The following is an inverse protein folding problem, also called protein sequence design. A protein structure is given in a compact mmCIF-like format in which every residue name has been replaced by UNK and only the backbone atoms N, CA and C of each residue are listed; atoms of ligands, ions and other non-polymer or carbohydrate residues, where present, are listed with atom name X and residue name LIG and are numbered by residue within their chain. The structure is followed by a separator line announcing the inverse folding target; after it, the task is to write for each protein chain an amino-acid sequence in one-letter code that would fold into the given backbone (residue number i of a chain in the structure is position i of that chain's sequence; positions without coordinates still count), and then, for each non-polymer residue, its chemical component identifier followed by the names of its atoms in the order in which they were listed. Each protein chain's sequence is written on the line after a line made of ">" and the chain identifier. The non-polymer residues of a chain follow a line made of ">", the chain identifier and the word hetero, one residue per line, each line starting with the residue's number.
data_IF_721295536813
#
_entry.id   IF_721295536813
#
_cell.length_a   1.000
_cell.length_b   1.000
_cell.length_c   1.000
_cell.angle_alpha   90.00
_cell.angle_beta   90.00
_cell.angle_gamma   90.00
#
_symmetry.space_group_name_H-M   'P 1'
#
loop_
_entity.id
_entity.type
_entity.pdbx_description
1 polymer ?
#
# COMPACT_ATOMS: atom_id res chain seq x y z
N UNK A 1 32.69 31.34 -19.25
CA UNK A 1 31.98 30.00 -19.97
C UNK A 1 32.39 28.53 -19.41
N UNK A 2 32.22 29.06 -17.57
CA UNK A 2 32.14 27.29 -16.47
C UNK A 2 31.01 27.86 -16.13
N UNK A 3 29.42 28.51 -16.37
CA UNK A 3 28.63 28.52 -15.47
C UNK A 3 27.49 27.93 -16.19
N UNK A 4 27.62 27.56 -17.33
CA UNK A 4 27.11 26.61 -18.14
C UNK A 4 26.83 24.47 -18.12
N UNK A 5 28.35 24.94 -17.55
CA UNK A 5 28.42 22.49 -17.16
C UNK A 5 27.46 22.54 -15.46
N UNK A 6 27.55 23.49 -14.77
CA UNK A 6 26.89 23.52 -13.50
C UNK A 6 24.91 22.91 -13.36
N UNK A 7 25.14 23.72 -14.53
CA UNK A 7 23.33 23.65 -14.48
C UNK A 7 22.84 22.43 -15.07
N UNK A 8 23.65 21.68 -16.18
CA UNK A 8 23.59 21.03 -17.07
C UNK A 8 23.77 19.82 -15.69
N UNK A 9 24.70 19.57 -14.97
CA UNK A 9 24.96 18.51 -13.87
C UNK A 9 23.70 18.18 -12.76
N UNK A 10 22.84 19.26 -12.25
CA UNK A 10 21.77 19.63 -11.76
C UNK A 10 20.99 18.80 -12.31
N UNK A 11 21.04 19.12 -13.57
CA UNK A 11 19.91 18.66 -14.45
C UNK A 11 19.48 17.24 -14.77
N UNK A 12 20.85 16.78 -15.50
CA UNK A 12 20.94 15.21 -14.85
C UNK A 12 21.50 14.77 -13.97
N UNK A 13 21.13 15.38 -12.76
CA UNK A 13 21.14 14.71 -11.06
C UNK A 13 19.52 14.28 -10.99
N UNK A 14 18.87 15.41 -11.03
CA UNK A 14 17.35 15.72 -10.85
C UNK A 14 16.73 14.79 -11.71
N UNK A 15 17.11 14.66 -13.28
CA UNK A 15 16.62 13.66 -14.08
C UNK A 15 17.28 12.04 -13.82
N UNK A 16 18.02 12.01 -13.56
CA UNK A 16 18.29 10.73 -12.95
C UNK A 16 17.50 9.97 -11.68
N UNK A 17 17.38 11.49 -10.79
CA UNK A 17 16.63 10.93 -9.51
C UNK A 17 15.20 10.76 -9.91
N UNK A 18 14.48 11.02 -10.92
CA UNK A 18 13.33 11.04 -11.48
C UNK A 18 12.88 9.53 -11.74
N UNK A 19 14.03 8.67 -12.83
CA UNK A 19 13.71 7.95 -13.06
C UNK A 19 14.18 6.86 -12.06
N UNK A 20 15.10 6.67 -11.32
CA UNK A 20 14.77 6.16 -10.03
C UNK A 20 13.91 5.74 -9.11
N UNK A 21 13.43 7.55 -8.93
CA UNK A 21 11.86 7.40 -7.94
C UNK A 21 10.89 6.44 -8.96
N UNK A 22 10.59 6.70 -10.28
CA UNK A 22 9.30 5.78 -10.48
C UNK A 22 10.22 4.53 -10.44
N UNK A 23 10.81 4.21 -10.89
CA UNK A 23 11.18 2.08 -10.47
C UNK A 23 11.05 2.01 -9.00
N UNK A 24 11.64 2.94 -8.13
CA UNK A 24 12.05 2.35 -6.60
C UNK A 24 10.12 2.72 -6.17
N UNK A 25 9.55 3.46 -6.62
CA UNK A 25 8.00 3.13 -6.15
C UNK A 25 7.40 1.77 -6.82
N UNK A 26 7.56 1.37 -7.60
CA UNK A 26 7.04 0.17 -7.90
C UNK A 26 7.64 -1.00 -7.36
N UNK A 27 9.09 -0.89 -7.23
CA UNK A 27 9.41 -1.89 -6.02
C UNK A 27 8.93 -1.46 -4.41
N UNK A 28 8.85 -0.37 -3.92
CA UNK A 28 7.62 -0.46 -2.77
C UNK A 28 6.53 -0.58 -2.60
N UNK A 29 5.71 -0.57 -3.32
CA UNK A 29 4.53 -1.02 -3.90
C UNK A 29 4.35 -2.40 -3.62
N UNK A 30 5.27 -3.15 -4.40
CA UNK A 30 5.43 -4.10 -4.23
C UNK A 30 5.71 -5.23 -2.66
N UNK A 31 6.61 -4.10 -2.34
CA UNK A 31 6.70 -4.69 -0.60
C UNK A 31 5.53 -4.33 0.22
N UNK A 32 4.99 -2.83 -0.08
CA UNK A 32 3.55 -3.14 0.78
C UNK A 32 2.58 -3.65 0.06
N UNK A 33 2.48 -4.49 -1.03
CA UNK A 33 2.11 -5.68 -1.38
C UNK A 33 1.73 -6.64 -0.50
N UNK A 34 2.93 -7.23 -0.43
CA UNK A 34 3.62 -8.34 0.00
C UNK A 34 3.44 -8.90 1.26
N UNK A 35 3.77 -7.55 2.17
CA UNK A 35 3.41 -7.43 3.69
C UNK A 35 2.11 -7.32 4.07
N UNK A 36 1.21 -6.58 2.95
CA UNK A 36 -0.01 -6.68 3.49
C UNK A 36 -0.93 -8.11 3.16
N UNK A 37 -0.35 -8.70 2.71
CA UNK A 37 -0.14 -10.10 1.92
C UNK A 37 -0.50 -10.58 3.47
N UNK A 38 0.63 -10.78 4.50
CA UNK A 38 0.41 -11.16 5.91
C UNK A 38 -0.08 -10.49 6.91
N UNK A 39 -0.01 -9.34 7.11
CA UNK A 39 0.00 -8.55 7.88
C UNK A 39 -1.06 -6.72 7.12
N UNK A 40 -2.21 -7.11 6.76
CA UNK A 40 -3.31 -6.40 6.67
C UNK A 40 -3.66 -5.66 7.72
N UNK A 41 -3.84 -3.82 7.56
CA UNK A 41 -3.32 -3.11 6.67
C UNK A 41 -2.43 -2.61 7.15
N UNK A 42 -0.96 -3.50 6.34
CA UNK A 42 0.56 -2.52 6.90
C UNK A 42 0.34 -1.65 6.39
N UNK A 43 0.00 -0.55 5.87
CA UNK A 43 0.22 1.11 6.29
C UNK A 43 -0.24 1.71 7.45
N UNK A 44 -1.46 1.37 7.80
CA UNK A 44 -1.75 1.97 9.47
C UNK A 44 -1.10 1.36 10.18
N UNK A 45 -0.29 0.06 10.24
CA UNK A 45 0.91 -0.58 11.41
C UNK A 45 1.67 1.06 11.47
N UNK A 46 1.87 1.35 10.66
CA UNK A 46 3.25 2.04 10.14
C UNK A 46 3.02 3.65 10.46
N UNK A 47 1.14 3.87 10.10
CA UNK A 47 1.11 4.99 10.61
C UNK A 47 0.51 5.09 12.15
N UNK A 48 0.85 4.12 12.96
CA UNK A 48 0.32 4.41 14.67
C UNK A 48 1.79 4.15 14.82
N UNK A 49 3.15 3.44 13.96
CA UNK A 49 4.13 3.50 14.75
C UNK A 49 4.86 5.07 14.66
N UNK A 50 4.73 5.87 13.79
CA UNK A 50 5.48 6.71 13.42
C UNK A 50 4.06 8.20 14.09
N UNK A 51 2.76 7.98 14.02
CA UNK A 51 2.19 9.17 15.10
C UNK A 51 2.53 8.76 16.65
N UNK A 52 2.62 7.25 17.38
CA UNK A 52 3.18 7.50 18.33
C UNK A 52 4.79 7.73 18.71
N UNK A 53 5.55 7.72 18.00
CA UNK A 53 7.01 7.79 17.89
C UNK A 53 6.70 9.90 18.26
N UNK A 54 6.18 10.38 17.08
CA UNK A 54 5.93 12.03 16.76
C UNK A 54 5.28 12.02 17.73
N UNK A 55 4.15 11.62 18.79
CA UNK A 55 4.04 12.35 20.09
C UNK A 55 4.38 12.30 21.14
N UNK A 56 5.32 11.28 21.07
CA UNK A 56 6.26 11.35 22.26
C UNK A 56 7.36 12.04 21.88
N UNK A 57 7.67 12.78 20.74
CA UNK A 57 9.16 13.68 20.60
C UNK A 57 8.37 14.76 21.11
N UNK A 58 6.81 15.17 20.63
CA UNK A 58 6.14 16.29 21.08
C UNK A 58 6.49 16.67 22.35
N UNK A 59 5.72 15.71 23.12
CA UNK A 59 5.62 15.57 24.41
C UNK A 59 7.38 15.85 25.11
N UNK A 60 8.23 15.19 24.42
CA UNK A 60 9.65 15.56 25.15
C UNK A 60 10.02 16.75 24.96
N UNK A 61 9.91 17.59 23.51
CA UNK A 61 10.00 19.07 23.59
C UNK A 61 9.39 19.66 24.29
N UNK A 62 7.79 19.44 24.49
CA UNK A 62 7.24 20.71 25.24
C UNK A 62 7.61 20.80 26.59
N UNK A 63 7.71 19.73 26.93
CA UNK A 63 7.93 19.49 28.61
C UNK A 63 9.18 19.21 29.23
N UNK A 64 10.66 19.82 28.24
CA UNK A 64 11.29 19.59 28.19
C UNK A 64 12.50 17.88 28.90
N UNK A 65 11.96 17.56 28.97
CA UNK A 65 12.54 15.99 29.46
C UNK A 65 12.89 14.96 28.52
N UNK A 66 14.01 14.28 28.85
CA UNK A 66 14.70 13.49 27.80
C UNK A 66 14.10 12.00 28.41
N UNK A 67 13.93 11.69 27.27
CA UNK A 67 12.82 10.48 27.27
C UNK A 67 14.27 9.61 26.51
N UNK A 68 14.25 7.88 26.54
CA UNK A 68 15.16 7.46 26.13
C UNK A 68 14.75 7.50 24.76
N UNK A 69 15.62 7.36 23.33
CA UNK A 69 15.78 7.45 22.18
C UNK A 69 14.62 7.87 21.46
N UNK A 70 14.35 9.08 22.20
CA UNK A 70 13.23 10.11 21.20
C UNK A 70 14.32 11.32 21.63
N UNK A 71 14.60 11.77 20.50
CA UNK A 71 15.62 13.63 20.22
C UNK A 71 14.59 14.13 20.00
N UNK A 72 15.25 15.50 19.46
CA UNK A 72 14.27 16.67 19.69
C UNK A 72 13.38 16.63 18.55
N UNK A 73 12.35 17.26 18.53
CA UNK A 73 10.73 16.96 17.63
C UNK A 73 11.54 17.61 15.63
N UNK A 74 12.25 18.40 15.76
CA UNK A 74 13.50 18.53 14.77
C UNK A 74 13.93 17.27 13.91
N UNK A 75 14.40 16.30 14.67
CA UNK A 75 15.57 15.29 14.51
C UNK A 75 14.60 14.11 14.05
N UNK A 76 13.78 14.11 15.12
CA UNK A 76 12.34 13.22 14.94
C UNK A 76 11.67 13.87 13.37
N UNK A 77 11.51 14.34 12.87
CA UNK A 77 10.57 14.51 11.55
C UNK A 77 11.67 14.42 10.43
N UNK A 78 13.09 14.50 10.67
CA UNK A 78 13.92 14.41 9.82
C UNK A 78 14.38 12.86 9.50
N UNK A 79 14.17 12.53 10.63
CA UNK A 79 14.12 10.89 11.02
C UNK A 79 13.14 10.25 10.28
N UNK A 80 12.04 10.98 10.23
CA UNK A 80 10.64 10.23 9.95
C UNK A 80 10.86 10.30 8.49
N UNK A 81 11.13 11.32 7.74
CA UNK A 81 11.29 11.76 6.12
C UNK A 81 12.53 11.23 5.28
N UNK A 82 13.15 10.28 6.51
CA UNK A 82 14.87 9.79 5.80
C UNK A 82 14.13 8.50 5.53
N UNK A 83 13.44 7.85 6.92
CA UNK A 83 12.98 6.58 6.89
C UNK A 83 11.63 6.27 5.78
N UNK A 84 10.96 7.52 5.81
CA UNK A 84 9.79 7.58 4.46
C UNK A 84 10.38 7.47 3.20
N UNK A 85 11.11 7.79 2.71
CA UNK A 85 11.84 7.48 1.11
C UNK A 85 12.91 6.66 1.75
N UNK A 86 13.11 5.98 2.88
CA UNK A 86 14.01 5.19 2.57
C UNK A 86 12.83 3.51 2.31
N UNK A 87 11.92 3.71 2.91
CA UNK A 87 11.18 3.01 2.76
C UNK A 87 10.37 2.79 1.05
N UNK A 88 10.15 3.82 0.57
CA UNK A 88 10.19 4.05 -0.82
C UNK A 88 11.19 3.29 -1.35
N UNK A 89 12.39 3.25 -1.38
CA UNK A 89 13.42 3.00 -2.31
C UNK A 89 13.85 1.35 -2.02
N UNK A 90 13.97 0.86 -0.66
CA UNK A 90 14.59 -0.51 -0.22
C UNK A 90 13.56 -0.97 0.50
N UNK A 91 13.17 -0.70 1.74
CA UNK A 91 13.20 -1.71 3.19
C UNK A 91 11.68 -1.57 3.47
N UNK A 92 10.84 -1.48 2.57
CA UNK A 92 9.54 -0.86 2.34
C UNK A 92 8.63 -0.24 3.59
N UNK A 93 7.29 -1.36 4.33
CA UNK A 93 6.92 -1.11 5.67
C UNK A 93 7.96 -1.24 7.26
N UNK A 94 8.89 -2.25 6.79
CA UNK A 94 9.40 -2.84 7.98
C UNK A 94 10.50 -1.77 8.36
N UNK A 95 10.95 -0.52 7.41
CA UNK A 95 11.68 0.33 8.08
C UNK A 95 10.96 1.09 9.15
N UNK A 96 9.51 1.09 8.85
CA UNK A 96 8.79 2.45 9.85
C UNK A 96 8.30 1.77 11.49
N UNK A 97 8.43 0.04 11.24
CA UNK A 97 7.95 -0.40 12.36
C UNK A 97 8.48 -0.22 13.48
N UNK A 98 10.15 0.01 13.49
CA UNK A 98 10.93 -0.13 14.73
C UNK A 98 10.67 1.25 15.47
N UNK A 99 10.06 2.31 14.88
CA UNK A 99 9.51 3.46 15.44
C UNK A 99 8.61 3.37 16.60
N UNK A 100 8.10 1.85 16.73
CA UNK A 100 7.00 2.02 17.67
C UNK A 100 7.74 1.32 19.33
N UNK A 101 9.38 0.86 19.37
CA UNK A 101 9.98 0.48 20.15
C UNK A 101 10.16 1.34 21.16
N UNK A 102 10.82 2.85 20.79
CA UNK A 102 10.99 3.93 22.30
C UNK A 102 10.03 4.42 22.31
N UNK A 103 9.15 4.37 21.68
CA UNK A 103 7.61 4.69 22.83
C UNK A 103 6.95 3.82 23.94
N UNK A 104 7.13 2.63 23.36
CA UNK A 104 6.70 1.83 23.79
C UNK A 104 7.88 1.61 25.47
N UNK A 105 9.37 1.51 25.02
CA UNK A 105 9.94 1.53 26.24
C UNK A 105 9.63 2.24 27.20
N UNK A 106 9.24 3.73 26.56
CA UNK A 106 9.12 4.86 27.95
C UNK A 106 7.80 4.48 28.29
N UNK A 107 6.93 4.06 27.47
CA UNK A 107 5.46 3.59 28.39
C UNK A 107 5.39 2.75 29.15
N UNK A 108 6.40 1.76 29.29
CA UNK A 108 6.84 0.72 29.81
C UNK A 108 7.53 1.04 31.58
N UNK A 109 8.47 1.69 31.05
CA UNK A 109 9.45 2.17 31.95
C UNK A 109 8.61 3.17 33.05
N UNK A 110 7.37 4.19 32.73
CA UNK A 110 6.71 4.72 34.00
C UNK A 110 5.50 4.01 34.47
N UNK A 111 5.08 2.84 33.64
CA UNK A 111 4.53 1.96 34.07
C UNK A 111 5.16 1.24 35.61
N UNK A 112 6.60 1.00 35.65
CA UNK A 112 7.64 0.03 36.60
C UNK A 112 7.65 1.00 37.79
N UNK A 113 8.39 2.68 37.22
CA UNK A 113 8.72 3.59 37.76
C UNK A 113 7.91 4.45 38.19
N UNK A 114 7.16 4.76 39.33
CA UNK A 114 6.16 5.94 39.37
C UNK A 114 6.58 7.00 39.65
N UNK A 115 8.14 7.50 40.14
CA UNK A 115 8.54 8.41 40.41
C UNK A 115 9.76 9.42 39.07
N UNK A 116 9.61 8.76 38.15
CA UNK A 116 10.85 9.26 37.43
C UNK A 116 10.80 10.16 36.81
N UNK A 117 9.19 10.59 36.68
CA UNK A 117 9.11 11.70 35.93
C UNK A 117 7.48 12.54 37.06
N UNK A 118 7.52 13.86 36.83
CA UNK A 118 6.39 14.35 37.18
C UNK A 118 5.05 13.87 36.80
N UNK A 119 4.04 13.65 37.90
CA UNK A 119 2.92 13.56 37.85
C UNK A 119 2.09 13.62 36.58
N UNK A 120 2.12 14.56 36.11
CA UNK A 120 1.30 15.20 34.82
C UNK A 120 2.27 14.22 33.22
N UNK A 121 3.55 14.45 33.59
CA UNK A 121 3.91 13.83 32.13
C UNK A 121 4.10 12.23 32.27
N UNK A 122 4.33 11.44 33.51
CA UNK A 122 3.72 10.75 33.62
C UNK A 122 2.27 9.99 33.04
N UNK A 123 1.24 10.59 33.53
CA UNK A 123 -0.08 10.72 33.21
C UNK A 123 -0.74 10.83 31.09
N UNK A 124 0.41 11.70 30.89
CA UNK A 124 0.38 11.88 29.17
C UNK A 124 1.08 10.55 28.84
N UNK A 125 2.49 10.40 29.37
CA UNK A 125 2.66 9.22 28.53
C UNK A 125 1.72 8.23 28.59
N UNK A 126 0.90 7.96 30.10
CA UNK A 126 0.53 6.63 29.68
C UNK A 126 -0.46 6.69 28.83
N UNK A 127 -1.16 7.99 29.07
CA UNK A 127 -3.11 8.22 28.49
C UNK A 127 -2.54 8.03 26.20
N UNK A 128 -1.25 8.72 26.01
CA UNK A 128 -0.87 8.00 24.64
C UNK A 128 -0.56 6.65 24.43
N UNK A 129 0.04 6.22 25.60
CA UNK A 129 0.69 4.86 25.45
C UNK A 129 -0.81 3.47 25.11
N UNK A 130 -1.76 4.12 26.09
CA UNK A 130 -2.64 3.33 26.34
C UNK A 130 -3.98 3.34 24.76
N UNK A 131 -4.08 4.86 24.71
CA UNK A 131 -4.65 5.65 23.27
C UNK A 131 -4.13 4.35 22.06
N UNK A 132 -2.42 4.60 21.90
CA UNK A 132 -1.95 3.58 20.84
C UNK A 132 -2.12 2.15 20.78
N UNK A 133 -2.05 1.52 21.82
CA UNK A 133 -2.56 0.42 22.48
C UNK A 133 -4.03 -0.27 22.52
N UNK A 134 -5.18 0.69 21.95
CA UNK A 134 -6.26 0.67 21.76
C UNK A 134 -5.97 0.52 20.07
N UNK A 135 -5.51 1.17 19.53
CA UNK A 135 -5.49 1.47 17.94
C UNK A 135 -4.53 -0.07 17.75
N UNK A 136 -4.06 -0.56 18.05
CA UNK A 136 -3.47 -1.63 17.76
C UNK A 136 -3.81 -2.83 17.92
N UNK A 137 -4.66 -3.15 19.29
CA UNK A 137 -5.39 -4.03 19.52
C UNK A 137 -6.78 -3.89 18.44
N UNK A 138 -7.65 -2.68 18.00
CA UNK A 138 -9.05 -2.46 17.19
C UNK A 138 -7.95 -3.10 15.79
N UNK A 139 -6.83 -2.72 15.43
CA UNK A 139 -6.97 -3.19 13.79
C UNK A 139 -5.84 -4.44 13.70
N UNK A 140 -5.27 -5.13 14.91
CA UNK A 140 -5.17 -6.30 15.13
C UNK A 140 -6.03 -7.19 14.57
N UNK A 141 -7.41 -7.19 15.47
CA UNK A 141 -8.81 -7.55 15.01
C UNK A 141 -9.37 -7.41 13.91
N UNK A 142 -9.01 -5.97 13.13
CA UNK A 142 -9.33 -5.90 12.02
C UNK A 142 -8.13 -6.90 10.70
N UNK A 143 -6.99 -6.84 11.23
CA UNK A 143 -6.30 -7.65 10.29
C UNK A 143 -6.78 -9.10 10.31
N UNK A 144 -6.91 -9.60 11.48
CA UNK A 144 -7.64 -11.06 11.27
C UNK A 144 -8.46 -11.01 10.35
N UNK A 145 -9.83 -10.53 10.49
CA UNK A 145 -10.57 -10.56 9.97
C UNK A 145 -10.53 -10.13 8.57
N UNK A 146 -9.44 -9.29 8.11
CA UNK A 146 -9.58 -9.35 6.57
C UNK A 146 -8.66 -10.68 6.26
N UNK A 147 -7.61 -10.86 6.82
CA UNK A 147 -6.87 -12.38 6.49
C UNK A 147 -7.58 -13.78 6.18
N UNK A 148 -8.91 -13.59 7.53
CA UNK A 148 -9.80 -14.49 6.80
C UNK A 148 -10.93 -14.69 5.95
N UNK A 149 -11.08 -13.26 5.70
CA UNK A 149 -12.18 -13.13 4.88
C UNK A 149 -11.64 -12.72 3.06
N UNK A 150 -10.67 -12.24 3.23
CA UNK A 150 -10.25 -11.33 2.22
C UNK A 150 -9.76 -12.44 0.70
N UNK A 151 -10.83 -12.87 -0.01
CA UNK A 151 -10.39 -13.93 -1.19
C UNK A 151 -9.02 -13.07 -1.89
N UNK A 152 -8.28 -14.33 -2.43
CA UNK A 152 -7.46 -13.60 -3.95
C UNK A 152 -7.46 -12.63 -4.51
N UNK A 153 -8.57 -12.72 -5.07
CA UNK A 153 -9.23 -11.83 -6.27
C UNK A 153 -9.12 -10.59 -5.49
N UNK A 154 -9.77 -10.38 -4.28
CA UNK A 154 -10.18 -8.78 -3.43
C UNK A 154 -8.50 -8.42 -3.24
N UNK A 155 -7.59 -9.50 -2.96
CA UNK A 155 -5.99 -9.15 -2.82
C UNK A 155 -5.66 -8.47 -4.39
N UNK A 156 -5.54 -8.91 -5.58
CA UNK A 156 -5.54 -8.60 -6.51
C UNK A 156 -6.14 -7.59 -6.85
N UNK A 157 -7.43 -6.95 -6.63
CA UNK A 157 -8.17 -5.62 -7.40
C UNK A 157 -6.95 -5.00 -6.39
N UNK A 158 -6.90 -5.43 -5.01
CA UNK A 158 -6.00 -3.91 -3.83
C UNK A 158 -5.12 -3.61 -4.31
N UNK A 159 -4.20 -4.49 -5.08
CA UNK A 159 -2.38 -4.25 -5.29
C UNK A 159 -2.34 -4.84 -6.57
N UNK A 160 -3.41 -4.23 -7.65
CA UNK A 160 -3.19 -3.94 -9.30
C UNK A 160 -1.90 -3.60 -9.45
N UNK A 161 -1.34 -4.20 -10.67
CA UNK A 161 0.20 -3.87 -11.14
C UNK A 161 1.41 -4.53 -10.44
N UNK A 162 1.10 -4.93 -8.85
CA UNK A 162 2.03 -5.44 -8.25
C UNK A 162 2.85 -6.51 -8.79
N UNK A 163 3.88 -6.86 -8.48
CA UNK A 163 4.50 -8.27 -8.66
C UNK A 163 3.84 -9.27 -8.19
N UNK A 164 3.44 -9.23 -6.62
CA UNK A 164 2.65 -9.98 -5.73
C UNK A 164 1.34 -10.31 -6.48
N UNK A 165 0.72 -9.21 -6.96
CA UNK A 165 -0.71 -9.50 -7.49
C UNK A 165 -0.69 -10.21 -8.57
N UNK A 166 0.44 -9.78 -9.46
CA UNK A 166 0.97 -11.00 -10.88
C UNK A 166 1.38 -12.41 -10.81
N UNK A 167 1.43 -12.37 -9.89
CA UNK A 167 1.66 -13.81 -9.14
C UNK A 167 0.62 -14.95 -8.54
N UNK A 168 -0.54 -13.65 -7.65
CA UNK A 168 -1.21 -14.10 -6.97
C UNK A 168 -2.65 -14.60 -8.47
N UNK A 169 -2.45 -13.84 -9.12
CA UNK A 169 -3.34 -13.88 -10.95
C UNK A 169 -3.16 -15.25 -11.48
N UNK A 170 -1.65 -15.41 -11.73
CA UNK A 170 -1.20 -16.72 -12.16
C UNK A 170 -1.09 -17.86 -11.73
N UNK A 171 -1.85 -17.89 -10.11
CA UNK A 171 -2.02 -18.98 -9.44
C UNK A 171 -3.68 -19.26 -9.41
N UNK A 172 -4.30 -18.70 -9.94
CA UNK A 172 -5.65 -18.47 -10.27
C UNK A 172 -6.31 -19.06 -11.35
N UNK A 173 -5.27 -18.76 -12.26
CA UNK A 173 -5.17 -19.01 -13.93
C UNK A 173 -5.01 -20.61 -13.90
N UNK A 174 -3.49 -20.81 -13.39
CA UNK A 174 -3.31 -22.10 -13.19
C UNK A 174 -4.56 -23.19 -12.51
N UNK A 175 -4.79 -22.87 -11.12
CA UNK A 175 -5.70 -23.41 -10.59
C UNK A 175 -7.24 -23.94 -10.91
N UNK A 176 -7.32 -22.31 -11.50
CA UNK A 176 -9.43 -22.42 -12.02
C UNK A 176 -9.62 -21.56 -13.27
N UNK A 177 -8.78 -22.61 -14.36
CA UNK A 177 -8.88 -21.86 -15.88
C UNK A 177 -10.26 -21.31 -16.05
N UNK A 178 -11.03 -21.94 -15.83
CA UNK A 178 -12.69 -21.85 -16.25
C UNK A 178 -13.26 -21.12 -15.41
N UNK A 179 -12.62 -20.45 -14.31
CA UNK A 179 -14.04 -19.86 -13.00
C UNK A 179 -14.24 -18.32 -13.88
N UNK A 180 -14.97 -17.88 -14.83
CA UNK A 180 -15.31 -16.59 -15.17
C UNK A 180 -16.02 -15.55 -14.35
N UNK A 181 -16.62 -16.14 -12.56
CA UNK A 181 -16.66 -15.30 -11.82
C UNK A 181 -15.85 -14.27 -11.14
N UNK A 182 -14.49 -14.87 -11.44
CA UNK A 182 -13.10 -14.43 -10.64
C UNK A 182 -12.87 -13.29 -11.88
N UNK A 183 -12.82 -13.50 -13.03
CA UNK A 183 -12.16 -12.61 -14.10
C UNK A 183 -12.98 -11.67 -14.60
N UNK A 184 -14.62 -11.52 -14.42
CA UNK A 184 -15.56 -10.77 -14.29
C UNK A 184 -15.45 -9.94 -12.94
N UNK A 185 -15.46 -10.00 -12.07
CA UNK A 185 -14.84 -9.34 -10.65
C UNK A 185 -13.70 -8.59 -10.65
N UNK A 186 -13.01 -9.04 -11.39
CA UNK A 186 -11.61 -8.46 -11.31
C UNK A 186 -11.82 -7.55 -12.20
N UNK A 187 -12.49 -7.41 -13.60
CA UNK A 187 -12.77 -6.56 -14.77
C UNK A 187 -13.51 -5.34 -13.94
N UNK A 188 -14.68 -5.91 -13.31
CA UNK A 188 -15.84 -4.54 -12.98
C UNK A 188 -14.67 -3.48 -11.65
N UNK A 189 -14.28 -4.59 -11.16
CA UNK A 189 -13.68 -3.61 -9.86
C UNK A 189 -12.37 -2.90 -10.36
N UNK A 190 -11.40 -3.55 -11.29
CA UNK A 190 -10.53 -2.14 -11.55
C UNK A 190 -10.56 -0.64 -11.66
N UNK A 191 -9.56 0.06 -11.59
CA UNK A 191 -10.04 1.28 -11.87
C UNK A 191 -8.92 1.63 -13.12
N UNK A 192 -7.87 0.69 -13.29
CA UNK A 192 -6.71 1.04 -14.85
C UNK A 192 -6.24 -0.71 -14.84
N UNK A 193 -6.69 -0.69 -16.18
CA UNK A 193 -6.63 -2.62 -17.39
C UNK A 193 -5.33 -2.70 -17.02
N UNK A 194 -4.39 -2.72 -15.96
CA UNK A 194 -3.20 -3.48 -15.91
C UNK A 194 -3.25 -5.13 -16.00
N UNK A 195 -2.36 -5.72 -15.73
CA UNK A 195 -1.85 -6.72 -16.09
C UNK A 195 -2.94 -7.92 -15.93
N UNK A 196 -3.57 -7.82 -14.55
CA UNK A 196 -4.58 -8.79 -14.18
C UNK A 196 -6.26 -8.98 -14.86
N UNK A 197 -6.25 -7.27 -15.36
CA UNK A 197 -7.99 -6.95 -16.65
C UNK A 197 -7.52 -7.95 -17.64
N UNK A 198 -5.92 -7.58 -17.85
CA UNK A 198 -5.70 -7.94 -19.82
C UNK A 198 -5.77 -9.26 -19.23
N UNK A 199 -5.28 -9.77 -18.46
CA UNK A 199 -5.48 -11.34 -18.71
C UNK A 199 -6.30 -12.04 -18.39
N UNK A 200 -7.45 -11.51 -17.97
CA UNK A 200 -9.01 -11.83 -17.64
C UNK A 200 -9.73 -11.35 -18.44
N UNK A 201 -9.38 -10.47 -19.24
CA UNK A 201 -10.25 -10.05 -20.73
C UNK A 201 -10.18 -11.14 -21.76
N UNK A 202 -8.46 -11.37 -21.62
CA UNK A 202 -8.08 -12.56 -22.53
C UNK A 202 -8.94 -14.27 -22.38
N UNK A 203 -9.16 -13.95 -21.07
CA UNK A 203 -9.96 -15.16 -20.59
C UNK A 203 -10.88 -15.46 -20.89
N UNK A 204 -11.81 -13.94 -20.49
CA UNK A 204 -13.30 -13.80 -20.83
C UNK A 204 -13.57 -13.88 -23.22
N UNK A 205 -12.44 -13.51 -23.24
CA UNK A 205 -12.51 -13.48 -25.26
C UNK A 205 -12.54 -15.28 -25.25
N UNK A 206 -12.01 -15.92 -24.27
CA UNK A 206 -11.47 -17.40 -24.67
C UNK A 206 -13.00 -18.05 -24.40
N UNK A 207 -13.83 -17.87 -23.12
CA UNK A 207 -14.58 -18.46 -22.65
C UNK A 207 -15.85 -18.69 -21.95
N UNK A 208 -15.95 -17.15 -22.17
CA UNK A 208 -17.21 -15.84 -21.67
C UNK A 208 -18.02 -15.94 -22.58
N UNK A 209 -19.46 -15.76 -22.56
CA UNK A 209 -20.91 -15.43 -22.78
C UNK A 209 -21.15 -14.28 -23.14
N UNK A 210 -21.23 -14.22 -24.49
CA UNK A 210 -21.64 -12.18 -25.17
C UNK A 210 -23.06 -11.99 -24.63
N UNK A 211 -23.65 -12.93 -24.05
CA UNK A 211 -24.93 -12.37 -23.64
C UNK A 211 -24.79 -11.87 -22.04
N UNK A 212 -23.90 -12.17 -21.51
CA UNK A 212 -23.44 -11.47 -19.94
C UNK A 212 -22.09 -10.90 -19.69
N UNK A 213 -21.40 -11.12 -20.67
CA UNK A 213 -19.88 -10.25 -20.85
C UNK A 213 -20.12 -8.80 -21.45
N UNK A 214 -20.34 -8.93 -22.64
CA UNK A 214 -20.69 -7.80 -23.36
C UNK A 214 -21.35 -6.42 -22.75
N UNK A 215 -22.42 -6.51 -21.85
CA UNK A 215 -23.27 -5.78 -20.86
C UNK A 215 -22.10 -5.19 -20.10
N UNK A 216 -21.38 -5.93 -19.36
CA UNK A 216 -20.51 -6.15 -18.16
C UNK A 216 -18.82 -4.75 -19.08
N UNK A 217 -18.43 -5.50 -19.93
CA UNK A 217 -17.53 -5.06 -20.88
C UNK A 217 -17.78 -3.37 -21.62
N UNK A 218 -19.14 -3.32 -21.61
CA UNK A 218 -19.52 -2.14 -22.24
C UNK A 218 -19.58 -0.85 -21.12
N UNK A 219 -19.91 -1.31 -19.77
CA UNK A 219 -19.98 -0.55 -18.33
C UNK A 219 -18.26 0.01 -18.44
N UNK A 220 -17.13 -1.31 -18.06
CA UNK A 220 -15.79 -0.85 -17.76
C UNK A 220 -15.41 0.04 -19.11
N UNK A 221 -15.80 0.01 -20.24
CA UNK A 221 -15.31 0.60 -21.43
C UNK A 221 -15.51 2.06 -21.20
N UNK A 222 -16.96 2.25 -20.80
CA UNK A 222 -17.30 3.84 -20.19
C UNK A 222 -16.03 4.68 -19.12
N UNK A 223 -15.86 4.00 -18.43
CA UNK A 223 -14.88 4.08 -17.33
C UNK A 223 -13.11 4.08 -17.94
N UNK A 224 -13.00 3.50 -19.26
CA UNK A 224 -11.70 2.96 -18.99
C UNK A 224 -11.28 4.76 -19.62
N UNK A 225 -9.83 4.42 -19.91
CA UNK A 225 -9.17 5.36 -20.23
C UNK A 225 -8.70 5.15 -21.45
N UNK A 226 -8.08 6.30 -22.21
CA UNK A 226 -8.09 6.07 -24.07
C UNK A 226 -7.43 5.09 -24.31
N UNK A 227 -6.05 4.57 -23.61
CA UNK A 227 -5.54 3.49 -23.79
C UNK A 227 -5.94 2.04 -23.83
N UNK A 228 -6.93 2.19 -22.67
CA UNK A 228 -7.00 0.53 -22.00
C UNK A 228 -8.48 0.53 -23.14
N UNK A 229 -9.30 1.39 -23.50
CA UNK A 229 -10.25 1.29 -24.44
C UNK A 229 -10.18 -0.24 -25.71
N UNK A 230 -9.21 0.57 -26.69
CA UNK A 230 -8.77 -0.70 -27.81
C UNK A 230 -8.89 -2.26 -27.47
N UNK A 231 -8.16 -2.69 -26.25
CA UNK A 231 -8.31 -3.73 -25.45
C UNK A 231 -9.47 -4.67 -25.11
N UNK A 232 -10.45 -3.34 -24.66
CA UNK A 232 -11.68 -3.82 -23.84
C UNK A 232 -12.53 -4.12 -25.06
N UNK A 233 -12.29 -3.40 -26.70
CA UNK A 233 -12.80 -3.26 -27.94
C UNK A 233 -13.00 -4.49 -28.62
N UNK A 234 -11.73 -4.97 -28.75
CA UNK A 234 -11.16 -6.24 -29.01
C UNK A 234 -11.23 -7.26 -28.61
N UNK A 235 -12.10 -7.29 -27.23
CA UNK A 235 -12.47 -8.22 -26.56
C UNK A 235 -14.22 -8.44 -26.98
N UNK A 236 -14.71 -7.18 -27.03
CA UNK A 236 -15.80 -7.35 -27.23
C UNK A 236 -16.29 -7.77 -28.66
N UNK A 237 -15.54 -7.44 -29.18
CA UNK A 237 -15.38 -7.83 -31.02
C UNK A 237 -14.87 -9.51 -31.32
N UNK A 238 -14.14 -9.80 -30.06
CA UNK A 238 -14.00 -11.48 -30.18
C UNK A 238 -15.35 -11.94 -29.86
N UNK A 239 -15.83 -11.51 -28.61
CA UNK A 239 -17.11 -12.44 -28.16
C UNK A 239 -18.47 -11.96 -29.29
N UNK A 240 -18.45 -11.01 -29.83
CA UNK A 240 -19.58 -10.96 -31.10
C UNK A 240 -19.38 -12.20 -32.18
N UNK A 241 -17.71 -11.94 -32.32
CA UNK A 241 -17.54 -13.07 -33.49
C UNK A 241 -17.66 -14.66 -33.10
N UNK A 242 -18.21 -14.71 -32.09
CA UNK A 242 -18.13 -16.12 -31.72
C UNK A 242 -20.24 -16.37 -31.93
N UNK A 243 -20.95 -15.15 -32.40
CA UNK A 243 -22.05 -15.74 -32.76
C UNK A 243 -22.98 -15.74 -31.74
N UNK A 244 -23.62 -15.26 -31.01
CA UNK A 244 -24.32 -15.73 -29.84
C UNK A 244 -25.86 -14.52 -29.81
N UNK A 245 -25.18 -13.20 -30.24
CA UNK A 245 -25.66 -12.45 -30.70
C UNK A 245 -26.23 -11.85 -31.82
N UNK A 246 -26.84 -11.28 -32.86
CA UNK A 246 -27.32 -10.58 -33.66
C UNK A 246 -27.62 -9.05 -32.99
N UNK A 247 -26.84 -8.18 -34.10
CA UNK A 247 -27.18 -7.00 -33.80
C UNK A 247 -28.42 -6.68 -33.70
#
# INVERSE_FOLDING_TARGET
>A
MRLIKIKSIYLIAASISLIFVAKATACSQCQFAYFDYFMPPIQIWCLIALGWYLATAILSTVYKVKLWAIPNIALVVLLIVICLVASFIMLGPLSLLPFMIPPLANFIGVLKQKNKYSQKISKTIINIGIFALILLFIFTIQSIKIVMTRTDVKYIVKWDGTIPAIVAFNKILKKNPERLDVYRYIIENEKSMHYAAKGSLKRIAILGDPQEDIPRLNRVMDRANKYDKPLIQGTIDALKAKGKITN
#
